data_IF_852475878112
#
_entry.id   IF_852475878112
#
_cell.length_a   1.000
_cell.length_b   1.000
_cell.length_c   1.000
_cell.angle_alpha   90.00
_cell.angle_beta   90.00
_cell.angle_gamma   90.00
#
_symmetry.space_group_name_H-M   'P 1'
#
loop_
_entity.id
_entity.type
_entity.pdbx_description
1 polymer ?
#
# COMPACT_ATOMS: atom_id res chain seq x y z
N UNK A 1 -6.94 -8.40 -2.50
CA UNK A 1 -7.80 -7.71 -1.86
C UNK A 1 -7.68 -8.66 -0.28
N UNK A 2 -7.33 -7.84 0.77
CA UNK A 2 -7.29 -8.51 1.87
C UNK A 2 -8.60 -8.62 2.57
N UNK A 3 -8.74 -9.48 3.60
CA UNK A 3 -9.90 -9.63 4.73
C UNK A 3 -9.60 -10.21 5.86
N UNK A 4 -9.18 -9.41 6.94
CA UNK A 4 -8.50 -9.54 8.79
C UNK A 4 -9.98 -10.04 9.20
N UNK A 5 -11.28 -9.94 8.92
CA UNK A 5 -12.22 -9.77 9.81
C UNK A 5 -12.30 -11.20 10.76
N UNK A 6 -12.04 -12.36 10.01
CA UNK A 6 -12.56 -13.74 10.69
C UNK A 6 -11.09 -14.36 11.05
N UNK A 7 -10.20 -13.79 10.87
CA UNK A 7 -8.73 -13.90 11.15
C UNK A 7 -8.66 -14.43 12.71
N UNK A 8 -8.24 -15.22 13.37
CA UNK A 8 -8.02 -15.84 14.51
C UNK A 8 -6.22 -15.74 15.08
N UNK A 9 -6.21 -15.78 16.38
CA UNK A 9 -5.28 -15.89 17.01
C UNK A 9 -4.68 -16.93 17.75
N UNK A 10 -3.93 -18.05 17.36
CA UNK A 10 -3.42 -19.10 17.90
C UNK A 10 -2.30 -19.07 19.02
N UNK A 11 -1.01 -18.17 18.96
CA UNK A 11 -0.16 -18.09 19.66
C UNK A 11 -0.02 -16.51 20.03
N UNK A 12 0.29 -15.93 20.78
CA UNK A 12 1.21 -15.03 21.41
C UNK A 12 2.24 -14.88 21.84
N UNK A 13 3.56 -14.48 21.52
CA UNK A 13 4.78 -14.57 21.98
C UNK A 13 5.15 -13.03 22.20
N UNK A 14 5.73 -12.55 23.50
CA UNK A 14 5.74 -11.10 23.50
C UNK A 14 6.90 -11.21 24.80
N UNK A 15 8.12 -10.64 24.03
CA UNK A 15 9.43 -10.20 24.23
C UNK A 15 9.73 -8.59 24.35
N UNK A 16 10.75 -8.66 24.54
CA UNK A 16 11.51 -6.82 24.35
C UNK A 16 12.36 -6.89 23.67
N UNK A 17 12.69 -5.97 22.91
CA UNK A 17 14.13 -5.84 22.37
C UNK A 17 14.66 -4.47 22.56
N UNK A 18 15.87 -4.40 22.71
CA UNK A 18 16.73 -3.56 23.30
C UNK A 18 17.30 -2.44 21.98
N UNK A 19 18.31 -1.66 22.05
CA UNK A 19 19.33 -1.21 21.06
C UNK A 19 20.43 -0.98 21.47
N UNK A 20 21.15 -2.09 20.78
CA UNK A 20 22.79 -2.21 20.78
C UNK A 20 23.51 -1.05 20.98
N UNK A 21 23.45 0.10 20.33
CA UNK A 21 24.53 1.40 20.70
C UNK A 21 24.14 1.90 21.36
N UNK A 22 22.63 1.73 22.05
CA UNK A 22 22.30 2.34 23.90
C UNK A 22 22.92 1.41 24.86
N UNK A 23 23.27 0.41 24.70
CA UNK A 23 23.62 -1.11 25.36
C UNK A 23 22.73 -1.56 26.32
N UNK A 24 21.31 -1.02 25.82
CA UNK A 24 19.74 -1.74 25.85
C UNK A 24 20.23 -2.88 25.58
N UNK A 25 19.48 -3.70 26.45
CA UNK A 25 19.59 -5.48 26.88
C UNK A 25 18.07 -5.85 25.74
N UNK A 26 18.17 -7.05 25.60
CA UNK A 26 16.96 -7.64 24.97
C UNK A 26 16.50 -8.46 26.15
N UNK A 27 14.99 -9.24 26.23
CA UNK A 27 14.23 -10.02 27.15
C UNK A 27 13.77 -10.35 26.34
N UNK A 28 13.90 -11.73 26.25
CA UNK A 28 12.93 -13.01 25.78
C UNK A 28 12.26 -13.97 26.48
N UNK A 29 11.36 -13.53 26.73
CA UNK A 29 10.13 -14.24 27.64
C UNK A 29 9.79 -15.97 26.84
N UNK A 30 10.13 -16.55 28.60
CA UNK A 30 10.48 -18.21 28.39
C UNK A 30 9.44 -18.86 27.51
N UNK A 31 8.19 -18.43 28.00
CA UNK A 31 7.08 -19.26 27.32
C UNK A 31 5.94 -18.13 27.12
N UNK A 32 4.65 -18.56 25.83
CA UNK A 32 4.35 -18.08 25.39
C UNK A 32 3.01 -17.33 26.53
N UNK A 33 2.45 -16.28 25.88
CA UNK A 33 1.16 -15.71 26.34
C UNK A 33 0.00 -16.08 26.48
N UNK A 34 -0.66 -16.52 27.41
CA UNK A 34 -1.81 -17.13 27.36
C UNK A 34 -3.16 -16.17 27.42
N UNK A 35 -3.26 -16.50 25.86
CA UNK A 35 -4.50 -15.96 25.51
C UNK A 35 -5.85 -16.18 26.28
N UNK A 36 -6.91 -14.92 26.43
CA UNK A 36 -7.85 -15.19 27.02
C UNK A 36 -9.17 -14.13 25.97
N UNK A 37 -9.98 -14.48 26.09
CA UNK A 37 -11.27 -13.79 25.76
C UNK A 37 -11.69 -12.17 26.13
N UNK A 38 -10.69 -11.37 26.95
CA UNK A 38 -11.22 -10.17 27.17
C UNK A 38 -10.28 -9.72 26.60
N UNK A 39 -8.55 -9.76 26.44
CA UNK A 39 -7.63 -9.58 25.55
C UNK A 39 -7.40 -9.73 24.07
N UNK A 40 -8.57 -10.70 23.43
CA UNK A 40 -7.97 -10.87 21.80
C UNK A 40 -8.43 -9.89 21.00
N UNK A 41 -9.80 -9.42 21.68
CA UNK A 41 -10.64 -8.12 20.81
C UNK A 41 -9.79 -7.03 20.72
N UNK A 42 -8.89 -7.04 21.61
CA UNK A 42 -7.99 -5.67 21.53
C UNK A 42 -6.92 -5.75 20.71
N UNK A 43 -6.28 -6.69 21.46
CA UNK A 43 -5.11 -7.48 20.59
C UNK A 43 -5.60 -7.47 18.95
N UNK A 44 -6.28 -8.04 18.16
CA UNK A 44 -7.10 -7.97 16.68
C UNK A 44 -7.05 -6.77 16.25
N UNK A 45 -8.07 -5.43 16.97
CA UNK A 45 -8.03 -4.12 16.60
C UNK A 45 -6.45 -3.60 16.57
N UNK A 46 -5.77 -3.42 17.74
CA UNK A 46 -4.61 -3.12 17.50
C UNK A 46 -3.60 -3.69 16.76
N UNK A 47 -3.43 -4.65 16.35
CA UNK A 47 -2.75 -5.48 15.47
C UNK A 47 -3.14 -5.25 13.79
N UNK A 48 -4.49 -5.35 13.55
CA UNK A 48 -5.05 -5.29 11.70
C UNK A 48 -5.47 -3.78 11.62
N UNK A 49 -6.28 -2.77 12.76
CA UNK A 49 -6.67 -1.58 12.52
C UNK A 49 -5.71 -0.77 11.58
N UNK A 50 -4.02 -0.83 11.65
CA UNK A 50 -3.31 -0.02 10.83
C UNK A 50 -3.23 -0.58 9.42
N UNK A 51 -3.41 -1.71 9.13
CA UNK A 51 -3.54 -2.69 7.61
C UNK A 51 -4.93 -2.60 7.16
N UNK A 52 -5.86 -1.44 7.68
CA UNK A 52 -7.27 -1.27 7.03
C UNK A 52 -7.25 -0.19 5.98
N UNK A 53 -6.00 0.28 5.69
CA UNK A 53 -6.03 1.04 4.52
C UNK A 53 -6.54 0.81 3.71
N UNK A 54 -7.22 2.16 3.19
CA UNK A 54 -7.55 1.82 1.43
C UNK A 54 -6.51 1.48 0.09
N UNK A 55 -5.35 1.54 -0.19
CA UNK A 55 -4.15 1.14 -0.54
C UNK A 55 -3.10 0.50 0.14
N UNK A 56 -3.63 -1.21 -0.37
CA UNK A 56 -2.71 -2.10 -0.02
C UNK A 56 -1.42 -1.90 -0.90
N UNK A 57 -0.43 -1.76 -0.36
CA UNK A 57 1.30 -1.74 -1.13
C UNK A 57 2.21 -3.10 -0.41
N UNK A 58 1.63 -3.92 -1.15
CA UNK A 58 2.05 -5.41 -1.05
C UNK A 58 4.18 -5.59 -1.19
N UNK A 59 4.72 -6.10 0.14
CA UNK A 59 6.16 -6.45 -0.46
C UNK A 59 6.86 -7.55 -0.28
N UNK A 60 7.90 -8.49 -0.78
CA UNK A 60 8.02 -9.82 -0.72
C UNK A 60 9.50 -9.54 0.08
N UNK A 61 9.86 -11.01 0.33
CA UNK A 61 11.05 -10.73 1.16
C UNK A 61 12.26 -10.77 0.04
N UNK A 62 13.60 -9.87 -0.32
CA UNK A 62 14.37 -10.18 -1.25
C UNK A 62 15.48 -10.40 -0.50
N UNK A 63 16.26 -10.65 -1.24
CA UNK A 63 17.92 -10.52 -0.70
C UNK A 63 18.41 -10.28 -2.15
N UNK A 64 20.14 -9.82 -1.92
CA UNK A 64 20.28 -9.41 -3.78
C UNK A 64 21.16 -10.25 -3.91
N UNK A 65 21.43 -11.86 -3.93
CA UNK A 65 21.87 -12.83 -3.91
C UNK A 65 20.73 -13.89 -4.75
N UNK A 66 20.35 -14.19 -3.85
CA UNK A 66 19.28 -15.32 -3.69
C UNK A 66 18.01 -15.48 -2.09
N UNK A 67 16.73 -15.45 -2.46
CA UNK A 67 15.93 -15.61 -1.52
C UNK A 67 16.38 -16.38 0.04
N UNK A 68 17.11 -17.78 -0.79
CA UNK A 68 17.62 -18.78 0.55
C UNK A 68 18.39 -18.04 1.91
N UNK A 69 19.14 -16.87 1.17
CA UNK A 69 19.89 -16.01 2.25
C UNK A 69 18.83 -15.43 2.90
N UNK A 70 17.63 -14.51 2.83
CA UNK A 70 16.70 -13.93 3.89
C UNK A 70 16.56 -14.33 5.05
N UNK A 71 16.96 -13.77 6.40
CA UNK A 71 17.03 -14.73 7.51
C UNK A 71 15.49 -14.56 8.06
N UNK A 72 14.48 -13.50 7.86
CA UNK A 72 13.28 -13.45 7.85
C UNK A 72 12.61 -14.16 7.22
N UNK A 73 12.84 -14.36 5.56
CA UNK A 73 12.02 -15.65 4.65
C UNK A 73 12.38 -17.11 5.46
N UNK A 74 13.74 -17.27 5.77
CA UNK A 74 13.66 -18.89 6.23
C UNK A 74 13.00 -19.08 7.79
N UNK A 75 13.14 -17.58 8.67
CA UNK A 75 12.52 -18.25 10.29
C UNK A 75 10.80 -18.15 9.58
N UNK A 76 10.12 -17.23 8.84
CA UNK A 76 8.90 -17.00 8.81
C UNK A 76 8.07 -18.75 7.97
N UNK A 77 9.45 -19.04 6.94
CA UNK A 77 9.32 -20.77 6.18
C UNK A 77 9.61 -21.52 7.24
N UNK A 78 10.30 -21.65 8.47
CA UNK A 78 10.13 -22.46 9.49
C UNK A 78 8.67 -22.67 10.89
N UNK A 79 8.08 -21.64 10.50
CA UNK A 79 7.19 -21.23 11.20
C UNK A 79 5.57 -21.97 10.67
N UNK A 80 6.00 -21.48 8.87
CA UNK A 80 5.10 -22.03 8.25
C UNK A 80 4.85 -23.70 8.19
N UNK A 81 5.75 -24.21 8.30
CA UNK A 81 6.32 -25.57 8.36
C UNK A 81 5.87 -26.50 9.66
N UNK A 82 6.21 -25.78 10.52
CA UNK A 82 5.63 -26.03 11.79
C UNK A 82 5.57 -25.15 12.81
N UNK A 83 4.14 -24.67 12.69
CA UNK A 83 3.24 -23.91 13.35
C UNK A 83 3.41 -24.17 14.99
N UNK A 84 3.92 -25.21 15.50
CA UNK A 84 3.74 -25.57 17.19
C UNK A 84 5.39 -24.69 17.53
N UNK A 85 6.66 -24.69 16.73
CA UNK A 85 7.45 -24.08 17.35
C UNK A 85 7.48 -22.23 17.34
N UNK A 86 6.45 -22.01 17.13
CA UNK A 86 6.10 -20.36 16.79
C UNK A 86 7.10 -19.59 17.71
N UNK A 87 7.09 -20.32 19.36
CA UNK A 87 7.32 -19.59 20.57
C UNK A 87 8.98 -19.43 20.79
N UNK A 88 9.66 -20.80 20.03
CA UNK A 88 11.01 -20.94 19.54
C UNK A 88 11.60 -19.59 18.62
N UNK A 89 10.63 -19.77 17.29
CA UNK A 89 11.03 -18.62 16.48
C UNK A 89 10.84 -17.53 16.86
N UNK A 90 10.26 -16.97 17.84
CA UNK A 90 9.93 -15.26 18.06
C UNK A 90 10.78 -14.70 18.83
N UNK A 91 11.71 -16.10 19.79
CA UNK A 91 12.93 -15.58 19.83
C UNK A 91 14.00 -15.38 19.07
N UNK A 92 14.28 -15.81 18.14
CA UNK A 92 15.26 -15.75 16.92
C UNK A 92 14.69 -14.31 16.33
N UNK A 93 13.18 -14.79 15.95
CA UNK A 93 13.09 -12.90 14.98
C UNK A 93 13.71 -12.01 15.71
N UNK A 94 13.52 -11.87 17.75
CA UNK A 94 13.27 -10.84 18.07
C UNK A 94 14.96 -11.03 18.33
N UNK A 95 15.61 -11.64 18.59
CA UNK A 95 17.29 -11.83 18.25
C UNK A 95 17.83 -11.25 17.03
N UNK A 96 17.23 -11.19 15.75
CA UNK A 96 17.26 -10.94 14.42
C UNK A 96 17.06 -9.08 14.76
N UNK A 97 16.30 -8.85 15.10
CA UNK A 97 15.73 -7.50 15.11
C UNK A 97 16.65 -6.57 16.06
N UNK A 98 17.38 -7.21 17.41
CA UNK A 98 17.88 -6.93 18.21
C UNK A 98 19.54 -6.61 17.54
N UNK A 99 19.80 -7.58 16.32
CA UNK A 99 21.12 -7.10 15.75
C UNK A 99 21.24 -6.29 14.84
N UNK A 100 19.68 -5.85 14.16
CA UNK A 100 19.34 -5.01 13.33
C UNK A 100 19.50 -3.87 14.26
N UNK A 101 19.02 -3.31 15.39
CA UNK A 101 18.86 -2.51 15.98
C UNK A 101 20.06 -1.52 16.57
N UNK A 102 20.93 -1.37 15.98
CA UNK A 102 22.50 -0.64 15.80
C UNK A 102 22.40 0.95 15.92
N UNK A 103 21.37 1.58 15.59
CA UNK A 103 21.17 2.82 15.28
C UNK A 103 20.76 4.03 16.46
N UNK A 104 21.26 4.88 16.91
CA UNK A 104 20.77 5.78 18.31
C UNK A 104 19.24 5.86 18.25
N UNK A 105 18.38 6.18 17.18
CA UNK A 105 17.35 6.72 17.12
C UNK A 105 16.00 5.45 17.27
N UNK A 106 16.19 4.29 16.95
CA UNK A 106 15.85 3.28 16.86
C UNK A 106 15.73 3.04 18.63
N UNK A 107 13.88 3.19 18.79
CA UNK A 107 14.05 2.99 20.37
C UNK A 107 13.60 1.66 20.69
N UNK A 108 13.70 1.24 22.21
CA UNK A 108 13.49 0.27 22.47
C UNK A 108 12.20 -0.53 22.42
N UNK A 109 11.29 -1.48 22.45
CA UNK A 109 9.82 -1.60 23.03
C UNK A 109 9.81 -3.49 22.88
N UNK A 110 8.51 -3.08 22.81
CA UNK A 110 7.90 -4.73 23.57
C UNK A 110 7.15 -5.00 21.85
N UNK A 111 7.41 -6.61 21.58
CA UNK A 111 7.51 -7.24 20.49
C UNK A 111 6.83 -8.48 20.42
N UNK A 112 5.59 -8.34 19.25
CA UNK A 112 4.52 -9.04 19.63
C UNK A 112 4.92 -10.07 18.06
N UNK A 113 4.84 -11.04 18.36
CA UNK A 113 4.84 -12.44 17.63
C UNK A 113 4.10 -13.84 17.33
N UNK A 114 3.21 -13.67 16.85
CA UNK A 114 2.01 -14.19 16.48
C UNK A 114 1.33 -14.86 15.15
N UNK A 115 0.96 -16.60 15.26
CA UNK A 115 0.41 -17.09 14.27
C UNK A 115 -1.09 -17.09 14.39
N UNK A 116 -1.57 -16.38 12.58
CA UNK A 116 -3.04 -16.31 11.93
C UNK A 116 -3.45 -17.37 11.32
N UNK A 117 -4.32 -17.89 11.88
CA UNK A 117 -5.13 -18.60 10.91
C UNK A 117 -6.69 -17.83 10.34
N UNK A 118 -7.10 -18.44 9.41
CA UNK A 118 -7.92 -17.56 8.78
C UNK A 118 -8.24 -16.51 8.01
N UNK A 119 -6.62 -16.25 7.66
CA UNK A 119 -6.66 -14.93 7.03
C UNK A 119 -6.74 -14.93 5.39
N UNK A 120 -7.61 -13.74 4.97
CA UNK A 120 -7.89 -14.07 3.63
C UNK A 120 -7.34 -12.90 2.98
N UNK A 121 -6.39 -13.76 1.64
CA UNK A 121 -6.05 -12.80 0.54
C UNK A 121 -6.19 -13.07 -0.94
N UNK A 122 -6.73 -12.55 -1.44
CA UNK A 122 -6.42 -13.02 -2.58
C UNK A 122 -7.85 -13.71 -3.35
N UNK A 123 -8.43 -13.63 -2.62
CA UNK A 123 -9.95 -15.06 -2.48
C UNK A 123 -9.38 -16.42 -1.80
N UNK A 124 -8.11 -16.47 -1.32
CA UNK A 124 -7.58 -17.56 -0.57
C UNK A 124 -8.02 -17.37 1.03
N UNK A 125 -8.06 -18.21 1.48
CA UNK A 125 -7.50 -18.31 3.06
C UNK A 125 -6.37 -19.36 3.25
N UNK A 126 -5.42 -18.52 4.09
CA UNK A 126 -4.34 -18.86 4.40
C UNK A 126 -4.19 -18.39 5.85
N UNK A 127 -2.78 -19.44 6.00
CA UNK A 127 -2.19 -18.54 7.40
C UNK A 127 -1.44 -17.53 7.56
N UNK A 128 -0.78 -16.80 8.16
CA UNK A 128 0.15 -15.73 8.17
C UNK A 128 0.41 -15.38 9.79
N UNK A 129 1.88 -14.78 9.83
CA UNK A 129 2.60 -14.01 10.84
C UNK A 129 2.44 -13.02 11.17
N UNK A 130 2.14 -12.59 12.34
CA UNK A 130 2.28 -11.49 12.70
C UNK A 130 3.21 -10.80 13.37
N UNK A 131 4.30 -9.66 13.44
CA UNK A 131 4.98 -9.38 14.07
C UNK A 131 4.87 -8.03 14.12
N UNK A 132 4.71 -7.64 15.46
CA UNK A 132 4.81 -6.10 15.66
C UNK A 132 5.63 -5.52 16.58
N UNK A 133 5.94 -4.54 17.10
CA UNK A 133 6.56 -3.66 17.67
C UNK A 133 6.49 -2.13 18.06
N UNK A 134 5.85 -2.54 19.58
CA UNK A 134 5.63 -0.70 20.46
C UNK A 134 6.06 -0.17 20.97
N UNK A 135 7.18 1.21 20.42
CA UNK A 135 7.80 1.66 21.24
C UNK A 135 7.21 2.69 21.60
N UNK A 136 6.48 2.86 21.82
CA UNK A 136 5.65 4.83 22.38
C UNK A 136 4.54 4.47 23.83
N UNK A 137 5.25 4.42 25.03
CA UNK A 137 4.41 4.31 25.98
C UNK A 137 3.61 5.53 26.20
N UNK A 138 2.36 5.52 26.43
CA UNK A 138 1.83 6.80 27.24
C UNK A 138 1.46 6.50 28.93
N UNK A 139 1.23 8.35 28.96
CA UNK A 139 0.83 8.29 30.71
C UNK A 139 -0.51 7.63 30.38
N UNK A 140 -0.99 7.44 31.19
CA UNK A 140 -3.14 7.98 31.90
C UNK A 140 -2.86 7.49 33.10
N UNK A 141 -3.97 8.34 33.85
CA UNK A 141 -4.62 7.63 34.90
C UNK A 141 -5.41 7.28 35.28
N UNK A 142 -5.21 6.18 36.12
CA UNK A 142 -6.18 4.85 36.46
C UNK A 142 -6.65 5.62 38.16
N UNK A 143 -7.56 5.23 38.22
CA UNK A 143 -8.26 5.74 39.75
C UNK A 143 -8.90 4.36 39.98
N UNK A 144 -8.61 4.57 41.94
CA UNK A 144 -9.18 3.72 42.68
C UNK A 144 -9.93 4.00 43.63
N UNK A 145 -10.81 3.47 44.07
CA UNK A 145 -11.60 3.52 45.48
C UNK A 145 -10.70 3.09 47.00
N UNK A 146 -10.54 4.23 47.50
CA UNK A 146 -9.81 3.42 48.87
C UNK A 146 -11.37 4.48 49.85
N UNK A 147 -11.44 3.63 50.33
CA UNK A 147 -12.86 4.05 51.39
C UNK A 147 -13.61 4.72 50.96
N UNK A 148 -13.95 6.04 51.51
CA UNK A 148 -14.39 7.51 50.66
C UNK A 148 -13.67 8.36 50.15
N UNK A 149 -12.19 8.09 49.56
CA UNK A 149 -11.44 8.68 48.72
C UNK A 149 -11.66 8.03 47.21
N UNK A 150 -11.43 9.30 46.20
CA UNK A 150 -11.06 8.38 45.08
C UNK A 150 -9.18 8.66 44.78
N UNK A 151 -9.04 7.61 44.76
CA UNK A 151 -6.92 7.54 44.54
C UNK A 151 -6.64 7.93 43.01
N UNK A 152 -5.84 8.42 42.74
CA UNK A 152 -5.63 9.41 41.34
C UNK A 152 -3.67 8.58 40.93
N UNK A 153 -3.88 7.39 40.07
CA UNK A 153 -2.68 6.35 40.17
C UNK A 153 -2.14 6.80 38.30
N UNK A 154 -0.87 7.90 38.16
CA UNK A 154 -0.40 7.83 37.28
C UNK A 154 0.63 6.61 36.71
N UNK A 155 0.19 5.43 35.46
CA UNK A 155 0.81 4.49 35.04
C UNK A 155 1.49 4.84 33.85
N UNK A 156 1.77 4.12 33.04
CA UNK A 156 2.51 4.27 31.80
C UNK A 156 1.92 2.93 30.97
N UNK A 157 1.85 3.12 29.57
CA UNK A 157 1.32 1.79 29.46
C UNK A 157 1.54 1.73 27.42
N UNK A 158 1.39 0.95 26.93
CA UNK A 158 1.01 0.75 25.58
C UNK A 158 -0.02 1.42 25.13
N UNK A 159 -0.60 2.43 23.89
CA UNK A 159 -1.49 2.65 22.99
C UNK A 159 -1.97 2.09 22.67
N UNK A 160 -3.40 0.97 22.82
CA UNK A 160 -3.65 0.50 21.88
C UNK A 160 -4.40 0.78 20.43
N UNK A 161 -4.26 2.03 20.57
CA UNK A 161 -4.81 2.89 19.01
C UNK A 161 -3.63 2.65 18.08
N UNK A 162 -2.48 2.94 18.98
CA UNK A 162 -1.14 3.33 17.91
C UNK A 162 -0.09 2.24 18.01
N UNK A 163 -0.14 1.45 16.73
CA UNK A 163 0.91 0.59 16.49
C UNK A 163 1.71 1.52 15.83
N UNK A 164 3.43 1.15 16.42
CA UNK A 164 4.52 1.82 15.96
C UNK A 164 4.92 1.29 14.88
N UNK A 165 5.32 -0.04 14.64
CA UNK A 165 5.74 -0.91 13.76
C UNK A 165 5.23 -2.15 13.62
N UNK A 166 4.68 -2.91 12.38
CA UNK A 166 4.14 -3.91 12.12
C UNK A 166 4.49 -4.72 10.91
N UNK A 167 4.21 -6.04 10.56
CA UNK A 167 4.33 -6.72 9.32
C UNK A 167 3.52 -8.12 9.86
N UNK A 168 2.52 -8.37 8.26
CA UNK A 168 1.63 -9.60 8.27
C UNK A 168 2.27 -10.05 7.27
N UNK A 169 2.88 -11.35 7.15
CA UNK A 169 3.35 -12.26 6.53
C UNK A 169 2.49 -13.37 5.99
N UNK A 170 2.03 -13.36 4.52
CA UNK A 170 0.60 -14.17 4.51
C UNK A 170 1.89 -15.34 4.19
N UNK A 171 1.30 -16.73 4.41
CA UNK A 171 1.82 -17.92 3.71
C UNK A 171 0.99 -18.43 2.45
N UNK A 172 1.39 -17.52 1.37
CA UNK A 172 1.06 -16.93 0.02
C UNK A 172 2.19 -16.68 -0.93
N UNK A 173 2.58 -17.13 -1.81
CA UNK A 173 3.59 -16.85 -2.88
C UNK A 173 4.55 -17.29 -2.41
N UNK A 174 5.28 -18.19 -1.72
CA UNK A 174 6.28 -18.85 -1.10
C UNK A 174 7.50 -18.09 -2.08
N UNK A 175 7.76 -19.12 -3.13
CA UNK A 175 8.76 -18.98 -4.23
C UNK A 175 8.90 -17.58 -4.66
N UNK A 176 7.87 -16.61 -4.40
CA UNK A 176 8.21 -15.55 -4.92
C UNK A 176 8.74 -14.44 -3.30
N UNK A 177 8.34 -15.35 -2.69
CA UNK A 177 9.17 -14.08 -1.37
C UNK A 177 8.22 -14.32 -0.03
N UNK A 178 6.92 -14.95 -0.20
CA UNK A 178 5.71 -14.52 0.80
C UNK A 178 4.96 -13.33 0.02
N UNK A 179 4.02 -13.15 0.30
CA UNK A 179 3.03 -11.49 0.22
C UNK A 179 3.47 -11.10 1.57
N UNK A 180 3.51 -9.79 1.62
CA UNK A 180 3.79 -9.00 2.59
C UNK A 180 3.04 -8.40 2.76
N UNK A 181 2.20 -7.67 4.01
CA UNK A 181 2.16 -6.33 4.82
C UNK A 181 2.80 -6.08 5.33
N UNK A 182 3.02 -4.26 5.13
CA UNK A 182 3.80 -3.66 6.57
C UNK A 182 3.29 -2.56 6.73
N UNK A 183 3.27 -1.92 8.17
CA UNK A 183 3.05 -0.32 8.24
C UNK A 183 4.66 0.31 9.33
N UNK A 184 5.06 0.76 9.04
CA UNK A 184 5.80 2.08 10.04
C UNK A 184 4.89 3.23 10.05
N UNK A 185 4.74 3.16 11.44
CA UNK A 185 4.65 4.85 12.01
C UNK A 185 5.40 5.97 11.68
N UNK A 186 6.33 5.72 12.01
CA UNK A 186 7.76 6.59 12.64
C UNK A 186 8.75 6.07 11.23
N UNK A 187 8.57 7.33 10.34
CA UNK A 187 9.30 7.61 9.19
C UNK A 187 10.69 7.85 9.39
N UNK A 188 11.54 7.96 10.95
CA UNK A 188 12.51 8.52 11.16
C UNK A 188 13.98 7.86 10.84
N UNK A 189 13.31 5.99 10.97
CA UNK A 189 14.13 5.02 10.84
C UNK A 189 13.48 3.78 9.83
N UNK A 190 12.79 4.24 8.96
CA UNK A 190 11.98 3.49 7.82
C UNK A 190 12.66 1.74 7.29
N UNK A 191 14.04 2.41 7.38
CA UNK A 191 15.05 1.86 6.53
C UNK A 191 15.93 0.40 7.43
N UNK A 192 15.68 0.83 8.55
CA UNK A 192 16.06 -0.46 9.10
C UNK A 192 15.05 -1.44 9.68
N UNK A 193 13.66 -1.26 9.60
CA UNK A 193 12.41 -2.19 8.94
C UNK A 193 12.23 -2.94 7.75
N UNK A 194 11.98 -1.79 6.88
CA UNK A 194 12.07 -2.33 5.38
C UNK A 194 13.34 -3.20 5.20
N UNK A 195 14.73 -2.66 5.05
CA UNK A 195 16.07 -2.71 4.47
C UNK A 195 16.59 -3.75 5.40
N UNK A 196 16.53 -3.50 6.56
CA UNK A 196 17.47 -4.21 7.13
C UNK A 196 17.03 -5.44 7.97
N UNK A 197 16.16 -5.47 8.82
CA UNK A 197 15.12 -6.30 9.58
C UNK A 197 14.10 -7.56 8.61
N UNK A 198 13.39 -6.90 8.30
CA UNK A 198 12.38 -7.54 6.98
C UNK A 198 13.07 -7.84 5.91
N UNK A 199 14.07 -7.21 5.06
CA UNK A 199 14.92 -6.89 3.91
C UNK A 199 13.93 -7.56 2.68
N UNK A 200 12.77 -6.63 2.44
CA UNK A 200 11.80 -6.71 1.45
C UNK A 200 11.82 -5.97 0.70
N UNK A 201 11.68 -6.11 -0.22
CA UNK A 201 11.33 -5.25 -1.76
C UNK A 201 9.64 -5.40 -2.23
N UNK A 202 8.87 -4.53 -3.15
CA UNK A 202 7.96 -3.91 -3.50
C UNK A 202 7.30 -5.66 -4.11
N UNK A 203 6.37 -5.92 -3.70
CA UNK A 203 5.34 -6.79 -4.32
C UNK A 203 5.13 -6.85 -5.58
N UNK A 204 5.38 -6.82 -7.21
CA UNK A 204 5.29 -6.28 -8.23
C UNK A 204 3.88 -7.21 -8.58
N UNK A 205 2.74 -7.28 -7.98
CA UNK A 205 1.34 -8.15 -8.98
C UNK A 205 0.79 -7.00 -9.66
N UNK A 206 -0.17 -7.44 -10.24
CA UNK A 206 -0.87 -7.05 -11.76
C UNK A 206 -1.71 -6.20 -10.86
N UNK A 207 -1.73 -5.60 -9.65
CA UNK A 207 -2.78 -4.69 -8.97
C UNK A 207 -1.14 -3.14 -9.03
N UNK A 208 -0.38 -3.73 -8.97
CA UNK A 208 0.59 -2.95 -8.23
C UNK A 208 1.46 -2.29 -9.74
N UNK A 209 1.52 -3.13 -11.33
CA UNK A 209 1.58 -2.56 -12.31
C UNK A 209 0.64 -2.04 -12.83
N UNK A 210 -0.25 -2.51 -13.08
CA UNK A 210 -1.70 -1.70 -13.42
C UNK A 210 -1.65 -0.10 -12.16
N UNK A 211 -2.02 -0.10 -11.47
CA UNK A 211 -1.66 1.36 -10.33
C UNK A 211 -0.49 1.73 -11.05
N UNK A 212 0.88 1.61 -11.31
CA UNK A 212 2.15 2.14 -11.38
C UNK A 212 1.81 2.78 -12.80
N UNK A 213 1.72 1.97 -14.25
CA UNK A 213 1.35 2.26 -15.69
C UNK A 213 0.28 3.62 -15.79
N UNK A 214 -0.72 3.16 -14.37
CA UNK A 214 -1.92 4.52 -14.85
C UNK A 214 -1.10 6.18 -14.11
N UNK A 215 -0.44 5.43 -12.96
CA UNK A 215 0.10 6.30 -12.73
C UNK A 215 0.76 7.19 -13.40
N UNK A 216 1.64 6.73 -14.26
CA UNK A 216 2.73 7.04 -15.61
C UNK A 216 2.29 7.30 -16.55
N UNK A 217 0.71 7.24 -17.43
CA UNK A 217 0.21 7.99 -17.92
C UNK A 217 -0.70 8.93 -17.36
N UNK A 218 -1.04 8.90 -15.84
CA UNK A 218 -1.15 10.34 -15.59
C UNK A 218 -0.33 11.65 -15.17
N UNK A 219 1.04 11.00 -15.10
CA UNK A 219 1.80 11.97 -15.13
C UNK A 219 2.60 12.67 -16.89
N UNK A 220 2.67 11.77 -17.71
CA UNK A 220 2.89 11.81 -18.97
C UNK A 220 1.57 12.87 -19.72
N UNK A 221 0.50 12.97 -18.96
CA UNK A 221 -0.38 13.48 -19.19
C UNK A 221 -0.09 14.83 -18.62
N UNK A 222 0.01 15.18 -18.23
CA UNK A 222 0.29 16.46 -16.98
C UNK A 222 1.68 16.90 -17.63
N UNK A 223 2.60 16.13 -18.01
CA UNK A 223 4.15 16.53 -17.93
C UNK A 223 4.21 16.70 -19.87
N UNK A 224 3.59 16.37 -20.85
CA UNK A 224 3.75 16.50 -22.02
C UNK A 224 2.84 16.40 -22.69
N UNK A 225 1.47 15.88 -22.90
CA UNK A 225 0.04 16.18 -23.38
C UNK A 225 -0.51 17.86 -23.12
N UNK A 226 -0.40 17.94 -21.93
CA UNK A 226 -1.09 19.24 -21.37
C UNK A 226 -0.36 20.09 -21.55
N UNK A 227 1.28 20.70 -21.85
CA UNK A 227 2.18 21.77 -22.35
C UNK A 227 2.50 21.89 -23.92
N UNK A 228 2.13 19.85 -24.97
CA UNK A 228 2.12 20.34 -25.96
C UNK A 228 0.66 20.63 -26.80
N UNK A 229 -0.70 20.54 -26.02
CA UNK A 229 -1.85 20.86 -26.39
C UNK A 229 -2.46 21.24 -25.05
N UNK A 230 -3.47 21.28 -24.74
CA UNK A 230 -4.65 21.39 -23.65
C UNK A 230 -5.05 20.65 -22.10
N UNK A 231 -5.86 21.44 -22.21
CA UNK A 231 -6.80 20.80 -20.92
C UNK A 231 -7.13 19.87 -20.80
N UNK A 232 -8.57 19.47 -22.24
CA UNK A 232 -9.19 19.27 -23.03
C UNK A 232 -8.20 17.63 -23.36
N UNK A 233 -7.37 18.13 -24.17
CA UNK A 233 -6.19 16.47 -24.45
C UNK A 233 -5.65 16.21 -23.83
N UNK A 234 -5.23 16.35 -22.09
CA UNK A 234 -4.97 15.87 -21.03
C UNK A 234 -6.41 15.04 -20.28
N UNK A 235 -7.35 15.59 -20.50
CA UNK A 235 -8.73 14.43 -19.86
C UNK A 235 -9.02 13.39 -20.62
N UNK A 236 -8.82 14.00 -21.78
CA UNK A 236 -9.22 12.64 -22.76
C UNK A 236 -8.68 11.75 -23.29
N UNK A 237 -6.93 11.53 -23.52
CA UNK A 237 -5.94 10.95 -22.78
C UNK A 237 -6.01 9.97 -21.72
N UNK A 238 -6.34 10.61 -20.66
CA UNK A 238 -6.26 10.26 -19.47
C UNK A 238 -7.46 8.69 -19.67
N UNK A 239 -9.08 9.88 -20.27
CA UNK A 239 -10.01 8.52 -19.85
C UNK A 239 -10.00 7.42 -21.09
N UNK A 240 -9.13 7.51 -21.93
CA UNK A 240 -9.48 6.30 -22.90
C UNK A 240 -8.26 5.79 -22.68
N UNK A 241 -6.70 6.24 -22.00
CA UNK A 241 -6.00 5.41 -21.15
C UNK A 241 -7.17 3.92 -19.77
N UNK A 242 -7.51 4.97 -19.07
CA UNK A 242 -8.40 4.48 -18.32
C UNK A 242 -9.58 3.54 -18.78
N UNK A 243 -9.87 3.56 -20.14
CA UNK A 243 -11.19 2.69 -20.84
C UNK A 243 -10.38 1.63 -21.36
N UNK A 244 -8.74 1.83 -22.05
CA UNK A 244 -8.20 0.91 -22.51
C UNK A 244 -8.35 -0.52 -21.70
N UNK A 245 -7.47 -0.17 -20.55
CA UNK A 245 -7.53 -0.83 -18.76
C UNK A 245 -8.79 -1.51 -18.71
N UNK A 246 -9.85 -0.67 -18.80
CA UNK A 246 -11.34 -1.48 -18.17
C UNK A 246 -11.55 -2.14 -19.27
N UNK A 247 -11.44 -2.20 -20.30
CA UNK A 247 -11.86 -2.96 -21.87
C UNK A 247 -11.28 -4.29 -21.52
N UNK A 248 -9.91 -4.54 -21.16
CA UNK A 248 -8.85 -5.39 -21.72
C UNK A 248 -8.63 -6.03 -20.20
N UNK A 249 -8.51 -7.43 -20.57
CA UNK A 249 -7.60 -8.31 -19.25
C UNK A 249 -6.35 -8.34 -19.25
N UNK A 250 -5.71 -7.92 -20.38
CA UNK A 250 -3.85 -8.12 -20.62
C UNK A 250 -4.10 -6.74 -21.20
N UNK A 251 -2.78 -5.89 -20.61
CA UNK A 251 -1.87 -4.78 -20.83
C UNK A 251 -1.24 -5.41 -21.86
N UNK A 252 -1.13 -4.74 -23.06
CA UNK A 252 -0.06 -5.01 -24.29
C UNK A 252 0.32 -3.43 -24.75
N UNK A 253 1.54 -3.25 -24.44
CA UNK A 253 1.87 -1.69 -24.64
C UNK A 253 1.85 -1.40 -26.06
N UNK A 254 2.24 -1.98 -26.99
CA UNK A 254 1.91 -1.28 -28.61
C UNK A 254 0.70 -1.17 -28.84
N UNK A 255 -0.63 -2.29 -28.57
CA UNK A 255 -1.98 -1.99 -28.40
C UNK A 255 -2.67 -1.29 -27.88
N UNK A 256 -2.22 -0.39 -26.75
CA UNK A 256 -2.31 0.24 -25.56
C UNK A 256 -1.80 1.70 -26.50
N UNK A 257 -0.51 2.11 -27.10
CA UNK A 257 -0.21 3.16 -27.81
C UNK A 257 -1.47 3.28 -29.06
N UNK A 258 -1.63 2.16 -30.32
CA UNK A 258 -2.33 2.54 -31.22
C UNK A 258 -3.82 2.74 -31.35
N UNK A 259 -4.21 2.32 -29.53
CA UNK A 259 -5.88 2.79 -29.49
C UNK A 259 -5.74 4.05 -28.59
N UNK A 260 -4.71 4.46 -27.46
CA UNK A 260 -4.95 5.78 -26.78
C UNK A 260 -4.58 6.62 -27.50
N UNK A 261 -3.08 7.03 -28.62
CA UNK A 261 -2.43 7.78 -28.67
C UNK A 261 -2.85 8.50 -30.20
N UNK A 262 -4.02 9.34 -30.23
CA UNK A 262 -4.89 9.26 -31.54
C UNK A 262 -3.63 10.27 -32.15
N UNK A 263 -2.77 11.35 -30.99
CA UNK A 263 -1.51 12.04 -31.85
C UNK A 263 0.02 11.18 -32.34
N UNK A 264 -0.03 10.50 -33.51
CA UNK A 264 1.02 9.71 -33.67
C UNK A 264 2.70 10.06 -32.71
N UNK A 265 2.68 11.37 -33.18
CA UNK A 265 3.94 12.35 -32.64
C UNK A 265 4.30 11.96 -31.24
N UNK A 266 2.74 11.67 -30.73
CA UNK A 266 3.32 11.46 -28.95
C UNK A 266 3.51 9.86 -28.71
N UNK A 267 3.90 9.37 -29.81
CA UNK A 267 4.08 8.16 -29.44
C UNK A 267 5.86 7.32 -29.27
N UNK A 268 6.99 8.86 -30.04
CA UNK A 268 7.88 8.72 -29.64
C UNK A 268 8.16 9.72 -28.43
N UNK A 269 7.66 10.56 -28.03
CA UNK A 269 7.55 10.98 -26.84
C UNK A 269 6.94 10.52 -25.51
N UNK A 270 5.93 9.55 -25.53
CA UNK A 270 5.86 8.38 -24.65
C UNK A 270 6.71 7.33 -24.48
N UNK A 271 7.53 6.74 -25.23
CA UNK A 271 8.89 5.95 -25.35
C UNK A 271 9.44 6.89 -24.71
N UNK A 272 10.04 7.70 -24.88
CA UNK A 272 11.42 8.65 -24.62
C UNK A 272 11.24 8.95 -23.17
N UNK A 273 9.41 9.55 -22.53
CA UNK A 273 9.43 9.97 -21.06
C UNK A 273 9.36 8.39 -20.52
N UNK A 274 9.25 7.39 -20.84
CA UNK A 274 9.09 5.78 -20.51
C UNK A 274 10.43 5.50 -19.66
N UNK A 275 11.40 5.98 -20.90
CA UNK A 275 13.13 5.31 -20.81
C UNK A 275 13.54 6.33 -19.54
N UNK A 276 13.10 7.76 -19.68
CA UNK A 276 13.44 9.01 -18.28
C UNK A 276 12.73 8.75 -17.48
N UNK A 277 11.27 7.83 -16.85
CA UNK A 277 10.68 8.37 -16.06
C UNK A 277 10.36 7.01 -15.64
N UNK A 278 10.69 5.58 -16.51
CA UNK A 278 10.16 4.42 -15.89
C UNK A 278 10.56 3.90 -14.88
N UNK A 279 11.58 4.11 -14.14
CA UNK A 279 12.27 3.60 -13.18
C UNK A 279 12.30 4.13 -11.82
N UNK A 280 11.07 5.58 -11.68
CA UNK A 280 10.03 6.16 -10.73
C UNK A 280 9.01 4.97 -10.55
N UNK A 281 8.51 4.32 -11.66
CA UNK A 281 7.37 3.53 -11.23
C UNK A 281 7.24 2.39 -11.56
N UNK A 282 8.34 1.54 -11.81
CA UNK A 282 9.25 0.34 -11.89
C UNK A 282 8.16 -0.25 -13.36
N UNK A 283 8.63 0.36 -14.33
CA UNK A 283 7.95 -0.43 -15.23
C UNK A 283 8.93 -0.24 -16.83
N UNK A 284 10.21 0.11 -16.61
CA UNK A 284 11.19 0.29 -17.54
C UNK A 284 10.91 -0.89 -18.37
N UNK A 285 11.02 -2.03 -18.36
CA UNK A 285 10.83 -3.57 -18.96
C UNK A 285 9.90 -3.79 -19.08
N UNK A 286 8.32 -3.12 -19.27
CA UNK A 286 7.04 -4.12 -18.82
C UNK A 286 6.40 -3.56 -20.29
N UNK A 287 6.49 -4.30 -21.07
CA UNK A 287 5.40 -4.50 -22.27
C UNK A 287 4.02 -4.80 -21.99
N UNK A 288 3.98 -5.77 -21.16
CA UNK A 288 2.83 -6.68 -21.46
C UNK A 288 2.63 -6.89 -19.39
N UNK A 289 0.99 -7.11 -19.32
CA UNK A 289 0.66 -8.06 -17.83
C UNK A 289 -0.85 -7.98 -17.49
N UNK A 290 -0.79 -9.16 -16.80
CA UNK A 290 -2.69 -8.70 -16.60
C UNK A 290 -3.16 -7.52 -15.99
N UNK A 291 -4.15 -7.12 -16.07
CA UNK A 291 -4.64 -5.99 -15.81
C UNK A 291 -5.72 -6.64 -14.31
N UNK A 292 -5.72 -5.69 -13.48
CA UNK A 292 -6.13 -5.22 -12.40
C UNK A 292 -7.63 -4.80 -12.11
N UNK A 293 -8.38 -5.43 -12.63
CA UNK A 293 -10.07 -4.39 -12.61
C UNK A 293 -10.44 -3.44 -11.30
N UNK A 294 -9.69 -4.26 -9.88
CA UNK A 294 -9.96 -3.30 -8.77
C UNK A 294 -8.97 -2.29 -8.68
N UNK A 295 -7.96 -2.18 -9.40
CA UNK A 295 -6.73 -0.91 -9.60
C UNK A 295 -7.53 0.02 -10.42
N UNK A 296 -7.72 -0.64 -11.62
CA UNK A 296 -8.58 0.29 -12.81
C UNK A 296 -9.91 1.28 -12.63
N UNK A 297 -10.76 0.77 -11.74
CA UNK A 297 -11.93 1.21 -11.03
C UNK A 297 -11.28 1.85 -9.70
N UNK A 298 -10.38 2.17 -9.05
CA UNK A 298 -9.81 2.23 -7.93
C UNK A 298 -9.25 4.07 -9.08
N UNK A 299 -8.39 4.01 -9.43
CA UNK A 299 -8.03 5.30 -10.64
C UNK A 299 -9.02 5.62 -11.34
N UNK A 300 -9.86 5.11 -11.65
CA UNK A 300 -11.44 5.64 -12.53
C UNK A 300 -12.05 6.53 -11.28
N UNK A 301 -12.32 5.98 -9.91
CA UNK A 301 -12.82 7.32 -9.03
C UNK A 301 -12.17 8.11 -9.02
N UNK A 302 -11.05 8.26 -8.41
CA UNK A 302 -10.08 9.17 -8.17
C UNK A 302 -9.59 9.97 -9.34
N UNK A 303 -9.94 9.69 -10.68
CA UNK A 303 -9.28 10.27 -11.87
C UNK A 303 -10.26 11.98 -11.24
N UNK A 304 -9.64 13.21 -11.45
CA UNK A 304 -10.74 14.27 -11.77
C UNK A 304 -10.99 14.38 -13.65
N UNK A 305 -12.15 14.36 -13.43
CA UNK A 305 -12.55 14.60 -15.00
C UNK A 305 -13.26 16.00 -15.19
N UNK A 306 -12.58 17.00 -14.39
CA UNK A 306 -13.54 18.36 -14.82
C UNK A 306 -12.30 19.23 -15.07
N UNK A 307 -12.76 20.24 -16.00
CA UNK A 307 -11.71 21.35 -16.96
C UNK A 307 -12.54 22.65 -16.00
N UNK A 308 -11.40 22.89 -15.38
CA UNK A 308 -12.05 24.15 -14.70
C UNK A 308 -11.46 25.67 -15.35
N UNK A 309 -12.73 26.24 -15.73
CA UNK A 309 -12.55 27.60 -15.93
C UNK A 309 -12.37 29.31 -15.25
N UNK A 310 -11.61 29.95 -15.84
CA UNK A 310 -11.29 31.52 -15.01
C UNK A 310 -12.52 32.53 -14.48
N UNK A 311 -13.84 31.75 -15.03
CA UNK A 311 -14.61 32.02 -14.67
C UNK A 311 -15.36 31.68 -13.29
N UNK A 312 -14.90 30.47 -12.71
CA UNK A 312 -15.33 29.84 -11.83
C UNK A 312 -16.37 28.65 -11.97
N UNK A 313 -16.32 28.46 -14.03
CA UNK A 313 -17.48 27.27 -14.54
C UNK A 313 -16.30 26.13 -14.46
N UNK A 314 -16.82 25.18 -14.26
CA UNK A 314 -16.63 23.85 -14.03
C UNK A 314 -17.10 22.83 -15.25
N UNK A 315 -16.56 22.42 -15.62
CA UNK A 315 -17.34 21.22 -16.88
C UNK A 315 -16.57 19.79 -16.64
N UNK A 316 -17.55 19.00 -15.76
CA UNK A 316 -16.93 17.89 -15.83
C UNK A 316 -17.45 16.79 -16.80
N UNK A 317 -16.50 16.15 -17.18
CA UNK A 317 -16.68 15.01 -18.77
C UNK A 317 -16.84 13.63 -18.07
N UNK A 318 -17.80 13.68 -17.28
CA UNK A 318 -17.97 11.83 -17.08
C UNK A 318 -18.84 11.05 -18.41
N UNK A 319 -17.35 10.51 -18.91
CA UNK A 319 -17.63 9.83 -20.04
C UNK A 319 -17.31 8.52 -19.88
N UNK A 320 -18.06 7.14 -19.47
CA UNK A 320 -18.09 6.04 -19.76
C UNK A 320 -17.42 5.72 -21.22
N UNK A 321 -17.75 6.38 -22.51
CA UNK A 321 -16.87 6.17 -23.25
C UNK A 321 -16.24 7.23 -24.19
N UNK A 322 -15.06 6.54 -24.40
CA UNK A 322 -14.02 8.19 -24.83
C UNK A 322 -14.31 8.45 -26.17
N UNK A 323 -14.83 8.10 -27.08
CA UNK A 323 -15.29 8.09 -28.54
C UNK A 323 -16.37 8.91 -28.31
N UNK A 324 -17.06 9.14 -27.26
CA UNK A 324 -18.08 10.27 -27.14
C UNK A 324 -17.61 11.89 -26.77
N UNK A 325 -16.79 11.70 -26.57
CA UNK A 325 -15.93 13.60 -25.88
C UNK A 325 -15.65 14.13 -26.87
N UNK A 326 -15.12 13.81 -27.86
CA UNK A 326 -14.58 14.37 -28.92
C UNK A 326 -15.56 14.74 -29.98
N UNK A 327 -17.05 13.76 -30.17
CA UNK A 327 -18.12 14.43 -30.38
C UNK A 327 -19.13 15.34 -30.12
N UNK A 328 -18.94 15.53 -28.69
CA UNK A 328 -19.88 16.04 -27.74
C UNK A 328 -19.13 17.89 -27.24
N UNK A 329 -17.58 17.96 -27.35
CA UNK A 329 -17.07 19.10 -26.40
C UNK A 329 -15.99 19.65 -27.74
N UNK A 330 -16.10 20.74 -28.17
CA UNK A 330 -15.11 21.17 -29.04
C UNK A 330 -14.92 22.88 -28.22
N UNK A 331 -13.99 22.73 -28.59
CA UNK A 331 -12.91 24.51 -28.08
C UNK A 331 -12.62 24.99 -28.77
N UNK A 332 -12.52 26.71 -29.50
CA UNK A 332 -12.29 27.47 -30.24
C UNK A 332 -11.83 28.96 -29.42
N UNK A 333 -11.70 29.92 -30.21
CA UNK A 333 -11.48 31.18 -29.79
C UNK A 333 -12.59 31.91 -30.80
N UNK A 334 -13.54 32.94 -29.92
CA UNK A 334 -13.96 33.82 -30.31
C UNK A 334 -13.37 35.26 -30.61
N UNK A 335 -12.98 35.34 -31.89
CA UNK A 335 -12.04 36.56 -31.92
C UNK A 335 -13.08 38.12 -31.94
N UNK A 336 -14.68 37.78 -31.80
CA UNK A 336 -15.06 39.12 -31.42
C UNK A 336 -14.86 39.23 -29.43
N UNK A 337 -15.65 38.55 -29.47
CA UNK A 337 -15.07 38.64 -27.39
C UNK A 337 -13.83 38.29 -27.08
N UNK A 338 -12.77 37.64 -27.56
CA UNK A 338 -11.15 37.80 -27.21
C UNK A 338 -11.36 36.97 -26.23
N UNK A 339 -12.32 35.67 -26.46
CA UNK A 339 -12.12 34.74 -25.07
C UNK A 339 -12.21 33.50 -26.12
N UNK A 340 -11.33 32.22 -25.21
CA UNK A 340 -11.68 30.79 -25.74
C UNK A 340 -13.36 30.54 -25.05
N UNK A 341 -14.20 29.63 -25.72
CA UNK A 341 -14.56 28.77 -25.85
C UNK A 341 -15.31 27.61 -25.72
N UNK A 342 -15.77 26.73 -25.29
CA UNK A 342 -16.20 25.18 -24.79
C UNK A 342 -17.73 24.85 -25.43
N UNK A 343 -17.92 24.23 -27.13
CA UNK A 343 -19.17 23.86 -26.91
C UNK A 343 -19.54 22.76 -26.63
N UNK A 344 -20.96 22.67 -25.85
CA UNK A 344 -21.11 21.23 -25.52
C UNK A 344 -22.72 20.87 -26.45
N UNK A 345 -22.32 19.56 -27.28
CA UNK A 345 -23.28 18.73 -28.01
C UNK A 345 -24.62 18.36 -27.47
N UNK A 346 -25.26 18.01 -27.45
CA UNK A 346 -26.31 16.70 -26.58
C UNK A 346 -27.62 16.80 -27.21
N UNK A 347 -27.81 15.13 -27.71
CA UNK A 347 -28.94 14.76 -28.35
C UNK A 347 -30.38 15.24 -27.63
N UNK A 348 -30.27 15.06 -26.34
CA UNK A 348 -31.96 15.08 -25.15
C UNK A 348 -31.21 15.19 -23.83
N UNK A 349 -31.75 16.33 -23.58
CA UNK A 349 -32.05 16.47 -22.26
C UNK A 349 -32.46 15.49 -21.12
N UNK A 350 -31.70 15.33 -20.02
CA UNK A 350 -32.23 14.49 -19.22
C UNK A 350 -32.85 15.26 -18.25
N UNK A 351 -34.66 14.67 -17.73
CA UNK A 351 -34.83 15.29 -16.61
C UNK A 351 -34.84 14.16 -15.42
N UNK A 352 -33.89 15.25 -14.45
CA UNK A 352 -33.80 14.39 -13.01
C UNK A 352 -35.14 13.74 -12.39
#
# INVERSE_FOLDING_TARGET
MINLFNTHIENLSIHRVGNKSRNEAIFLSENPYGLNDEIMPLLKEYFFKPFREKEENYYQFAHEVDLEYNEMYNLATSVFENPSEIHAVSKKITHHLFEQSNHPHIKNGEVYVTYFTNVSIDNNVVDAIGVFKSEIKSDFLQFEEKGSNLEMILQQGINLNKLDKGCIIFNHKKEEGYKILTVDSNRYDARYWLEHFLSVDVFQDENFMTKKYLKFCQDFAKDVVLPAEDKQQEVLFMNRAVNHFAKNDEFEETAFLNEVMQNPEFIPEFKNYKVDKGAKYSIEDVSSFPIANAAVTDARKKMKNTIQLDTNIQIKLDFINPESAEKFVEKGWDEEKQMYYYLVYFNKEQKS
#
